data_IF_826231625457
#
_entry.id   IF_826231625457
#
_cell.length_a   1.000
_cell.length_b   1.000
_cell.length_c   1.000
_cell.angle_alpha   90.00
_cell.angle_beta   90.00
_cell.angle_gamma   90.00
#
_symmetry.space_group_name_H-M   'P 1'
#
loop_
_entity.id
_entity.type
_entity.pdbx_description
1 polymer ?
#
# COMPACT_ATOMS: atom_id res chain seq x y z
N UNK A 1 10.91 -1.15 -55.28
CA UNK A 1 12.77 -0.71 -54.88
C UNK A 1 12.08 0.39 -53.64
N UNK A 2 12.79 0.20 -52.25
CA UNK A 2 12.29 0.60 -51.15
C UNK A 2 13.46 1.85 -51.28
N UNK A 3 12.71 3.24 -51.59
CA UNK A 3 13.42 4.91 -51.47
C UNK A 3 13.86 4.97 -49.76
N UNK A 4 15.14 4.97 -50.06
CA UNK A 4 15.45 5.54 -48.97
C UNK A 4 15.26 6.80 -48.35
N UNK A 5 15.03 7.86 -48.82
CA UNK A 5 13.89 9.14 -48.30
C UNK A 5 12.83 8.70 -47.78
N UNK A 6 12.24 8.02 -48.16
CA UNK A 6 11.24 7.47 -48.30
C UNK A 6 11.21 7.25 -46.31
N UNK A 7 11.45 6.00 -46.53
CA UNK A 7 11.97 4.71 -45.66
C UNK A 7 12.58 5.89 -44.11
N UNK A 8 13.42 6.78 -44.68
CA UNK A 8 13.92 7.81 -43.39
C UNK A 8 12.53 8.93 -42.49
N UNK A 9 11.90 8.88 -43.79
CA UNK A 9 10.64 9.90 -43.16
C UNK A 9 10.00 9.36 -42.04
N UNK A 10 9.32 8.10 -43.22
CA UNK A 10 8.56 6.97 -42.45
C UNK A 10 8.63 6.66 -40.80
N UNK A 11 10.50 6.20 -41.02
CA UNK A 11 11.26 5.63 -39.97
C UNK A 11 10.80 6.98 -38.98
N UNK A 12 11.38 7.80 -38.82
CA UNK A 12 11.16 9.26 -38.14
C UNK A 12 9.81 9.63 -37.95
N UNK A 13 8.83 9.56 -38.82
CA UNK A 13 7.16 9.95 -38.35
C UNK A 13 7.27 8.38 -37.07
N UNK A 14 7.53 7.52 -37.74
CA UNK A 14 6.87 6.27 -36.36
C UNK A 14 7.87 6.73 -35.08
N UNK A 15 9.11 7.03 -34.94
CA UNK A 15 9.60 7.00 -33.79
C UNK A 15 9.28 8.13 -33.44
N UNK A 16 8.51 8.81 -33.96
CA UNK A 16 8.06 10.34 -33.24
C UNK A 16 6.31 10.25 -32.14
N UNK A 17 5.68 9.15 -33.66
CA UNK A 17 4.50 9.00 -33.12
C UNK A 17 4.64 7.97 -31.74
N UNK A 18 5.88 6.90 -31.60
CA UNK A 18 6.40 6.08 -30.48
C UNK A 18 6.79 6.58 -29.37
N UNK A 19 7.38 7.63 -29.32
CA UNK A 19 7.95 8.52 -28.33
C UNK A 19 6.69 9.47 -27.61
N UNK A 20 5.47 9.96 -28.68
CA UNK A 20 4.26 10.82 -27.81
C UNK A 20 3.59 9.57 -27.17
N UNK A 21 3.18 8.47 -27.76
CA UNK A 21 1.89 7.32 -27.35
C UNK A 21 2.89 6.98 -25.84
N UNK A 22 3.74 7.07 -25.39
CA UNK A 22 4.54 7.07 -24.81
C UNK A 22 3.97 7.83 -23.04
N UNK A 23 3.65 9.19 -23.41
CA UNK A 23 3.09 9.59 -22.67
C UNK A 23 1.86 9.46 -21.60
N UNK A 24 2.38 9.45 -20.28
CA UNK A 24 1.05 8.88 -19.50
C UNK A 24 -0.09 9.90 -19.75
N UNK A 25 -1.06 9.58 -20.59
CA UNK A 25 -2.39 10.60 -20.92
C UNK A 25 -3.22 10.72 -19.64
N UNK A 26 -2.90 9.41 -19.09
CA UNK A 26 -4.20 9.66 -18.03
C UNK A 26 -3.67 9.12 -16.66
N UNK A 27 -2.62 9.59 -16.11
CA UNK A 27 -2.71 9.53 -14.33
C UNK A 27 -3.66 10.04 -13.32
N UNK A 28 -4.90 10.33 -13.77
CA UNK A 28 -5.56 10.64 -12.54
C UNK A 28 -5.75 8.99 -11.65
N UNK A 29 -4.57 8.77 -11.10
CA UNK A 29 -4.79 8.29 -9.96
C UNK A 29 -5.06 8.42 -8.97
N UNK A 30 -6.93 8.26 -8.68
CA UNK A 30 -7.58 8.59 -7.21
C UNK A 30 -6.59 8.77 -6.14
N UNK A 31 -6.77 10.09 -5.35
CA UNK A 31 -6.78 10.25 -4.18
C UNK A 31 -7.21 8.98 -3.64
N UNK A 32 -6.67 7.77 -3.09
CA UNK A 32 -7.17 7.20 -1.94
C UNK A 32 -7.27 7.53 -0.38
N UNK A 33 -8.20 7.93 0.20
CA UNK A 33 -8.06 8.30 1.64
C UNK A 33 -8.11 7.03 2.38
N UNK A 34 -6.84 6.76 3.15
CA UNK A 34 -6.27 5.24 3.87
C UNK A 34 -7.00 5.45 5.47
N UNK A 35 -8.20 4.90 5.26
CA UNK A 35 -8.88 4.47 6.93
C UNK A 35 -8.32 3.40 7.45
N UNK A 36 -7.92 3.84 8.74
CA UNK A 36 -7.66 2.89 9.90
C UNK A 36 -8.47 2.76 10.90
N UNK A 37 -9.36 1.55 11.33
CA UNK A 37 -10.34 1.41 12.35
C UNK A 37 -9.78 0.40 13.31
N UNK A 38 -9.12 1.10 14.62
CA UNK A 38 -8.98 0.53 15.79
C UNK A 38 -10.34 -0.26 16.81
N UNK A 39 -10.15 -1.13 17.06
CA UNK A 39 -11.23 -1.27 18.28
C UNK A 39 -10.82 -2.68 19.02
N UNK A 40 -11.45 -2.15 20.34
CA UNK A 40 -10.86 -3.00 21.58
C UNK A 40 -12.64 -3.52 21.90
N UNK A 41 -12.63 -4.90 22.42
CA UNK A 41 -13.92 -5.07 23.52
C UNK A 41 -14.20 -5.39 24.61
N UNK A 42 -14.61 -5.54 26.04
CA UNK A 42 -14.65 -5.93 26.72
C UNK A 42 -13.58 -6.59 27.73
N UNK A 43 -12.41 -5.29 27.82
CA UNK A 43 -10.83 -5.11 28.58
C UNK A 43 -11.48 -5.69 29.65
N UNK A 44 -12.12 -5.43 30.50
CA UNK A 44 -12.70 -5.34 31.94
C UNK A 44 -11.52 -5.12 33.11
N UNK A 45 -11.05 -3.60 32.60
CA UNK A 45 -9.88 -3.22 33.42
C UNK A 45 -8.18 -3.77 33.01
N UNK A 46 -8.29 -4.63 32.56
CA UNK A 46 -6.80 -5.44 32.47
C UNK A 46 -6.30 -4.68 31.92
N UNK A 47 -5.11 -4.40 32.72
CA UNK A 47 -3.95 -3.64 32.32
C UNK A 47 -2.97 -4.77 32.15
N UNK A 48 -2.16 -5.60 32.96
CA UNK A 48 -1.45 -6.46 32.80
C UNK A 48 -1.83 -7.73 31.74
N UNK A 49 -0.97 -8.84 31.39
CA UNK A 49 -1.26 -9.89 30.32
C UNK A 49 -1.82 -10.69 31.34
N UNK A 50 -2.50 -11.91 30.53
CA UNK A 50 -3.12 -12.94 31.29
C UNK A 50 -2.15 -13.58 32.54
N UNK A 51 -2.12 -14.06 33.45
CA UNK A 51 -1.63 -14.93 34.09
C UNK A 51 -0.46 -16.08 33.17
N UNK A 52 0.95 -16.38 33.83
CA UNK A 52 1.54 -17.88 33.52
C UNK A 52 1.29 -18.73 33.80
N UNK A 53 -0.25 -19.34 33.63
CA UNK A 53 -0.81 -20.42 34.62
C UNK A 53 -1.03 -21.77 33.27
N UNK A 54 -0.02 -21.68 32.38
CA UNK A 54 -0.13 -22.64 31.44
C UNK A 54 -1.79 -22.66 30.44
N UNK A 55 -2.81 -21.62 31.00
CA UNK A 55 -3.57 -21.55 29.87
C UNK A 55 -3.59 -21.08 28.55
N UNK A 56 -4.19 -21.28 27.65
CA UNK A 56 -4.07 -20.69 26.51
C UNK A 56 -4.08 -19.41 25.99
N UNK A 57 -4.13 -18.68 26.76
CA UNK A 57 -4.06 -17.13 26.75
C UNK A 57 -3.02 -16.62 27.63
N UNK A 58 -2.20 -17.35 28.68
CA UNK A 58 -0.97 -17.14 29.36
C UNK A 58 -0.15 -16.75 28.56
N UNK A 59 -0.03 -15.29 29.54
CA UNK A 59 1.24 -13.76 28.88
C UNK A 59 0.49 -13.28 27.97
N UNK A 60 -0.57 -13.76 27.27
CA UNK A 60 -1.17 -12.49 26.59
C UNK A 60 -2.11 -11.34 26.76
N UNK A 61 -2.40 -10.66 26.01
CA UNK A 61 -3.42 -9.34 26.38
C UNK A 61 -2.75 -8.52 26.98
N UNK A 62 -3.54 -7.77 27.97
CA UNK A 62 -3.07 -6.26 28.68
C UNK A 62 -3.01 -4.77 28.15
N UNK A 63 -3.20 -3.80 28.77
CA UNK A 63 -3.00 -2.68 28.06
C UNK A 63 -1.93 -2.28 27.41
N UNK A 64 -0.91 -2.48 28.23
CA UNK A 64 0.55 -1.61 27.92
C UNK A 64 0.82 -2.30 26.40
N UNK A 65 0.47 -3.75 26.24
CA UNK A 65 0.81 -4.49 25.26
C UNK A 65 0.29 -4.02 23.77
N UNK A 66 -0.93 -3.94 24.15
CA UNK A 66 -2.43 -3.18 23.38
C UNK A 66 -1.95 -1.19 23.05
N UNK A 67 -1.13 -1.00 23.60
CA UNK A 67 -0.74 0.14 23.35
C UNK A 67 0.16 0.09 22.57
N UNK A 68 1.55 -0.36 22.88
CA UNK A 68 2.28 -0.65 22.03
C UNK A 68 2.40 -1.20 20.58
N UNK A 69 1.29 -2.04 20.25
CA UNK A 69 0.64 -2.63 19.35
C UNK A 69 0.09 -1.40 18.33
N UNK A 70 -0.89 -0.53 18.66
CA UNK A 70 -1.48 0.46 18.52
C UNK A 70 -0.52 1.41 18.20
N UNK A 71 0.84 1.96 18.68
CA UNK A 71 1.89 2.58 18.34
C UNK A 71 2.41 2.11 17.22
N UNK A 72 2.55 0.93 16.74
CA UNK A 72 2.87 0.12 15.50
C UNK A 72 2.59 0.28 14.53
N UNK A 73 0.54 0.17 14.59
CA UNK A 73 -0.21 0.61 13.68
C UNK A 73 -0.39 1.67 13.32
N UNK A 74 -0.61 2.79 13.94
CA UNK A 74 -0.53 3.97 13.58
C UNK A 74 0.53 4.52 13.03
#
# INVERSE_FOLDING_TARGET
>A
MIDRRRFIKQAGMAGVLYSVGQAPWFTDQPELSHLTILHTNDVHSRIDPFPDDGSRNAGAGGAVRRAQLIEKIR
#
